data_IF_296269099284
#
_entry.id   IF_296269099284
#
_cell.length_a   1.000
_cell.length_b   1.000
_cell.length_c   1.000
_cell.angle_alpha   90.00
_cell.angle_beta   90.00
_cell.angle_gamma   90.00
#
_symmetry.space_group_name_H-M   'P 1'
#
loop_
_entity.id
_entity.type
_entity.pdbx_description
1 polymer ?
#
# COMPACT_ATOMS: atom_id res chain seq x y z
N UNK A 1 -13.13 13.99 30.15
CA UNK A 1 -12.51 12.58 30.41
C UNK A 1 -12.20 12.03 31.86
N UNK A 2 -12.62 10.84 31.39
CA UNK A 2 -13.17 9.73 32.84
C UNK A 2 -12.15 9.05 33.53
N UNK A 3 -12.20 9.29 34.76
CA UNK A 3 -11.48 8.65 35.79
C UNK A 3 -11.39 7.01 35.67
N UNK A 4 -12.10 6.50 34.91
CA UNK A 4 -11.93 4.63 34.72
C UNK A 4 -10.78 4.74 33.48
N UNK A 5 -10.85 5.41 32.67
CA UNK A 5 -10.21 4.98 31.45
C UNK A 5 -8.45 5.11 32.15
N UNK A 6 -8.38 6.06 33.05
CA UNK A 6 -7.06 6.45 33.79
C UNK A 6 -6.20 5.64 34.23
N UNK A 7 -7.40 4.78 35.57
CA UNK A 7 -6.59 3.21 36.06
C UNK A 7 -6.87 2.35 35.49
N UNK A 8 -7.77 2.05 34.06
CA UNK A 8 -7.55 1.33 33.18
C UNK A 8 -6.02 1.22 32.01
N UNK A 9 -5.77 2.33 32.13
CA UNK A 9 -3.87 2.69 31.34
C UNK A 9 -2.81 2.84 32.48
N UNK A 10 -2.98 2.82 33.89
CA UNK A 10 -2.07 2.67 34.38
C UNK A 10 -1.86 0.81 35.11
N UNK A 11 -2.75 -0.18 35.40
CA UNK A 11 -2.62 -1.34 35.43
C UNK A 11 -2.17 -1.98 34.15
N UNK A 12 -2.11 -1.32 32.90
CA UNK A 12 -1.75 -2.01 31.89
C UNK A 12 -0.06 -1.78 31.60
N UNK A 13 0.29 -0.41 32.00
CA UNK A 13 1.64 0.08 32.44
C UNK A 13 2.39 -0.60 32.99
N UNK A 14 1.79 -0.85 34.59
CA UNK A 14 2.07 -2.19 35.38
C UNK A 14 2.47 -3.66 34.95
N UNK A 15 1.59 -3.88 34.29
CA UNK A 15 1.43 -5.18 33.71
C UNK A 15 3.13 -5.97 33.01
N UNK A 16 3.66 -7.08 33.34
CA UNK A 16 4.29 -7.59 32.39
C UNK A 16 4.15 -7.68 30.98
N UNK A 17 2.90 -7.45 30.25
CA UNK A 17 2.08 -7.69 29.07
C UNK A 17 2.66 -6.08 28.48
N UNK A 18 2.38 -4.89 29.48
CA UNK A 18 2.56 -3.48 29.32
C UNK A 18 3.97 -3.12 28.71
N UNK A 19 4.98 -3.58 29.62
CA UNK A 19 5.77 -3.79 29.44
C UNK A 19 6.96 -3.77 28.14
N UNK A 20 5.85 -5.41 27.66
CA UNK A 20 6.47 -5.84 26.59
C UNK A 20 6.01 -4.74 25.29
N UNK A 21 4.64 -4.68 25.08
CA UNK A 21 4.43 -3.87 24.15
C UNK A 21 4.91 -2.72 24.69
N UNK A 22 5.25 -1.90 25.52
CA UNK A 22 5.82 -0.89 25.63
C UNK A 22 7.67 -0.66 24.70
N UNK A 23 8.18 -2.15 24.83
CA UNK A 23 9.45 -2.32 24.83
C UNK A 23 9.79 -2.97 23.14
N UNK A 24 8.45 -3.21 22.70
CA UNK A 24 8.21 -3.71 21.17
C UNK A 24 7.89 -2.53 20.48
N UNK A 25 7.51 -1.68 21.31
CA UNK A 25 6.95 -0.21 19.94
C UNK A 25 8.64 0.59 20.12
N UNK A 26 9.17 0.98 21.70
CA UNK A 26 10.34 1.28 21.13
C UNK A 26 11.54 0.67 20.39
N UNK A 27 11.58 -0.51 20.36
CA UNK A 27 12.18 -0.98 19.14
C UNK A 27 11.95 -0.93 17.87
N UNK A 28 10.78 -1.06 17.51
CA UNK A 28 10.27 -0.27 16.43
C UNK A 28 10.33 1.17 16.02
N UNK A 29 10.77 1.87 17.11
CA UNK A 29 10.55 3.47 17.05
C UNK A 29 12.33 3.45 16.58
N UNK A 30 12.96 2.70 16.79
CA UNK A 30 14.50 2.96 16.38
C UNK A 30 14.97 2.01 15.83
N UNK A 31 14.24 0.95 14.76
CA UNK A 31 14.33 0.36 14.12
C UNK A 31 14.17 1.41 12.80
N UNK A 32 12.70 1.85 13.00
CA UNK A 32 12.18 2.80 12.07
C UNK A 32 12.94 3.99 11.89
N UNK A 33 13.54 4.61 12.65
CA UNK A 33 14.45 5.97 12.87
C UNK A 33 16.08 6.01 12.29
N UNK A 34 16.20 4.35 12.11
CA UNK A 34 17.46 3.76 11.73
C UNK A 34 17.15 3.79 10.11
N UNK A 35 16.63 3.29 10.12
CA UNK A 35 15.87 2.83 8.64
C UNK A 35 15.12 3.62 7.68
N UNK A 36 14.36 4.38 8.04
CA UNK A 36 13.56 5.21 7.16
C UNK A 36 14.59 6.60 6.74
N UNK A 37 13.78 7.32 5.46
CA UNK A 37 14.66 8.39 5.28
C UNK A 37 14.52 9.75 6.64
N UNK A 38 14.76 10.19 6.72
CA UNK A 38 14.14 11.53 7.64
C UNK A 38 13.20 12.14 6.95
N UNK A 39 11.82 12.58 7.41
CA UNK A 39 11.11 12.97 7.14
C UNK A 39 10.91 14.65 6.85
N UNK A 40 11.40 15.24 5.74
CA UNK A 40 10.87 16.34 5.30
C UNK A 40 9.83 17.11 5.63
N UNK A 41 10.32 18.47 5.66
CA UNK A 41 9.12 19.23 7.04
C UNK A 41 8.11 19.26 5.77
N UNK A 42 7.67 18.88 4.58
CA UNK A 42 6.17 18.97 3.81
C UNK A 42 5.96 17.15 3.98
N UNK A 43 4.73 17.08 5.24
CA UNK A 43 3.90 15.97 5.89
C UNK A 43 2.51 15.29 4.48
N UNK A 44 2.55 16.45 3.40
CA UNK A 44 1.65 15.72 2.36
C UNK A 44 2.16 16.33 1.45
N UNK A 45 2.77 15.46 0.20
CA UNK A 45 3.05 15.83 -1.38
C UNK A 45 1.98 16.12 -2.08
N UNK A 46 1.77 17.40 -3.16
CA UNK A 46 1.38 16.81 -4.34
C UNK A 46 1.94 16.46 -5.21
N UNK A 47 1.53 15.16 -6.41
CA UNK A 47 1.87 14.40 -7.02
C UNK A 47 2.77 15.79 -8.56
N UNK A 48 1.79 16.81 -8.85
CA UNK A 48 1.73 17.84 -9.89
C UNK A 48 1.68 17.10 -10.90
N UNK A 49 1.51 17.50 -12.11
CA UNK A 49 1.51 17.20 -13.50
C UNK A 49 1.73 16.51 -13.72
N UNK A 50 0.85 14.90 -14.84
CA UNK A 50 1.53 14.13 -14.95
C UNK A 50 1.92 15.17 -16.55
N UNK A 51 3.30 13.81 -16.76
CA UNK A 51 4.57 14.10 -17.34
C UNK A 51 4.03 12.86 -18.52
N UNK A 52 4.12 11.73 -18.23
CA UNK A 52 4.45 10.51 -18.92
C UNK A 52 3.51 8.93 -18.65
N UNK A 53 3.13 8.82 -18.99
CA UNK A 53 2.85 7.07 -18.39
C UNK A 53 3.78 5.78 -19.06
N UNK A 54 3.95 4.96 -18.27
CA UNK A 54 4.66 3.91 -18.93
C UNK A 54 4.41 2.31 -18.84
N UNK A 55 3.38 1.89 -19.64
CA UNK A 55 2.97 0.56 -19.89
C UNK A 55 3.51 -0.49 -18.87
N UNK A 56 3.24 -1.44 -18.42
CA UNK A 56 3.84 -2.63 -17.69
C UNK A 56 2.61 -3.37 -17.39
N UNK A 57 3.10 -5.00 -17.22
CA UNK A 57 2.18 -6.21 -16.75
C UNK A 57 1.20 -5.67 -15.56
N UNK A 58 0.00 -5.81 -16.49
CA UNK A 58 -1.35 -5.37 -15.26
C UNK A 58 -1.77 -3.89 -14.99
N UNK A 59 -1.11 -3.09 -15.47
CA UNK A 59 -0.89 -1.72 -15.30
C UNK A 59 0.03 -1.03 -16.19
N UNK A 60 0.48 -0.18 -14.82
CA UNK A 60 1.56 1.00 -15.26
C UNK A 60 2.25 2.00 -14.50
N UNK A 61 3.09 2.54 -15.15
CA UNK A 61 3.68 3.64 -14.39
C UNK A 61 3.57 4.79 -14.44
N UNK A 62 3.42 5.58 -13.87
CA UNK A 62 2.58 7.51 -14.13
C UNK A 62 3.50 8.18 -13.52
N UNK A 63 4.26 9.15 -13.82
CA UNK A 63 5.53 9.81 -13.65
C UNK A 63 4.60 11.51 -13.84
N UNK A 64 4.89 11.95 -12.49
CA UNK A 64 4.11 13.26 -12.13
C UNK A 64 5.65 14.40 -11.81
N UNK A 65 5.20 15.04 -12.14
CA UNK A 65 6.32 16.53 -12.11
C UNK A 65 7.26 16.20 -10.64
N UNK A 66 6.93 15.43 -9.65
CA UNK A 66 7.43 15.60 -8.33
C UNK A 66 7.22 14.28 -7.99
N UNK A 67 6.73 13.21 -7.89
CA UNK A 67 6.13 12.21 -7.86
C UNK A 67 5.92 10.71 -8.74
N UNK A 68 6.05 9.48 -8.67
CA UNK A 68 6.04 8.03 -8.90
C UNK A 68 4.80 7.77 -8.68
N UNK A 69 3.53 7.36 -9.64
CA UNK A 69 2.56 6.26 -9.06
C UNK A 69 3.21 5.03 -10.01
N UNK A 70 2.72 4.14 -9.50
CA UNK A 70 2.83 2.28 -9.75
C UNK A 70 1.75 1.90 -9.91
N UNK A 71 0.98 1.36 -10.46
CA UNK A 71 -0.55 1.00 -10.18
C UNK A 71 -0.50 -0.30 -10.93
N UNK A 72 -0.50 -1.33 -10.58
CA UNK A 72 -0.67 -2.59 -10.66
C UNK A 72 -2.28 -3.56 -10.22
N UNK A 73 -2.97 -3.89 -11.42
CA UNK A 73 -4.12 -4.80 -11.09
C UNK A 73 -3.58 -6.47 -11.10
N UNK A 74 -3.82 -6.86 -10.27
CA UNK A 74 -3.17 -8.46 -10.20
C UNK A 74 -4.48 -9.15 -10.39
N UNK A 75 -4.12 -10.59 -10.71
CA UNK A 75 -5.25 -11.46 -11.08
C UNK A 75 -5.82 -11.65 -9.68
N UNK A 76 -7.42 -11.67 -10.02
CA UNK A 76 -8.35 -11.69 -9.15
C UNK A 76 -8.82 -10.28 -8.80
N UNK A 77 -8.63 -9.03 -9.50
CA UNK A 77 -8.76 -7.65 -8.87
C UNK A 77 -8.04 -7.01 -7.91
N UNK A 78 -7.53 -7.94 -7.14
CA UNK A 78 -6.56 -7.17 -6.19
C UNK A 78 -5.55 -5.56 -6.59
N UNK A 79 -5.51 -4.51 -6.34
CA UNK A 79 -5.02 -3.32 -7.30
C UNK A 79 -4.01 -2.72 -5.73
N UNK A 80 -2.70 -2.69 -6.53
CA UNK A 80 -1.99 -2.12 -6.02
C UNK A 80 -1.49 -0.93 -6.34
N UNK A 81 -1.40 0.05 -5.46
CA UNK A 81 -0.98 1.53 -6.01
C UNK A 81 0.72 2.22 -4.71
N UNK A 82 1.69 2.24 -5.52
CA UNK A 82 3.03 2.72 -4.85
C UNK A 82 3.06 4.13 -5.44
N UNK A 83 3.14 4.81 -4.27
CA UNK A 83 4.05 5.82 -4.66
C UNK A 83 5.15 5.69 -4.53
N UNK A 84 6.01 6.37 -5.35
CA UNK A 84 7.53 6.88 -5.47
C UNK A 84 8.98 5.54 -4.88
N UNK A 85 8.30 4.38 -5.81
CA UNK A 85 9.12 3.44 -5.43
C UNK A 85 8.61 2.34 -4.79
N UNK A 86 7.18 2.83 -3.74
CA UNK A 86 6.88 1.46 -2.89
C UNK A 86 6.64 0.53 -3.76
N UNK A 87 7.05 -0.98 -3.52
CA UNK A 87 6.54 -1.97 -3.81
C UNK A 87 5.41 -2.69 -3.01
N UNK A 88 4.83 -3.77 -3.96
CA UNK A 88 3.80 -4.56 -3.28
C UNK A 88 3.98 -5.24 -2.55
N UNK A 89 5.65 -5.90 -1.92
CA UNK A 89 5.82 -6.51 -1.74
C UNK A 89 6.59 -5.32 -0.59
N UNK A 90 6.81 -5.90 0.53
CA UNK A 90 6.60 -7.07 1.38
C UNK A 90 4.95 -5.89 2.20
N UNK A 91 4.12 -6.62 1.42
CA UNK A 91 2.53 -6.25 2.32
C UNK A 91 1.77 -7.24 2.89
N UNK A 92 1.75 -6.97 4.37
CA UNK A 92 1.01 -8.23 4.79
C UNK A 92 -0.06 -8.19 4.61
N UNK A 93 -0.54 -7.71 3.93
CA UNK A 93 -2.28 -8.41 2.96
C UNK A 93 -1.69 -9.12 1.78
N UNK A 94 -0.74 -9.28 1.39
CA UNK A 94 0.01 -10.22 0.25
C UNK A 94 0.47 -11.40 1.29
N UNK A 95 0.87 -11.07 2.08
CA UNK A 95 1.38 -12.00 2.77
C UNK A 95 0.40 -13.59 3.04
N UNK A 96 0.39 -14.38 2.28
CA UNK A 96 -0.06 -15.91 2.14
C UNK A 96 -0.63 -16.46 3.84
N UNK A 97 -1.66 -16.36 4.66
CA UNK A 97 -1.59 -16.93 5.61
C UNK A 97 -1.34 -17.93 5.83
N UNK A 98 -0.97 -19.10 6.22
CA UNK A 98 -0.92 -20.15 6.48
C UNK A 98 -2.14 -20.67 6.85
N UNK A 99 -3.17 -21.35 6.42
CA UNK A 99 -4.57 -21.91 6.81
C UNK A 99 -3.93 -22.75 7.71
N UNK A 100 -4.59 -22.60 8.87
CA UNK A 100 -4.51 -23.58 9.70
C UNK A 100 -4.20 -25.48 9.30
N UNK A 101 -3.51 -25.88 9.46
CA UNK A 101 -2.99 -26.92 8.64
C UNK A 101 -2.08 -27.52 7.90
N UNK A 102 -1.95 -28.10 7.80
CA UNK A 102 -0.05 -29.13 7.35
C UNK A 102 -0.33 -28.10 5.50
N UNK A 103 1.23 -27.47 5.43
CA UNK A 103 1.66 -26.89 4.65
C UNK A 103 1.36 -28.07 2.98
N UNK A 104 0.30 -27.85 2.49
CA UNK A 104 -0.21 -28.38 0.80
C UNK A 104 0.48 -27.37 0.09
N UNK A 105 1.99 -27.82 -0.40
CA UNK A 105 2.60 -27.16 -1.04
C UNK A 105 3.25 -26.17 -0.60
N UNK A 106 3.99 -24.75 -1.77
CA UNK A 106 5.00 -24.27 -1.23
C UNK A 106 3.86 -22.75 -1.10
N UNK A 107 4.01 -22.41 0.19
CA UNK A 107 2.89 -21.47 0.94
C UNK A 107 3.60 -20.16 0.16
N UNK A 108 3.10 -20.08 -1.00
CA UNK A 108 2.94 -18.55 -1.97
C UNK A 108 2.05 -17.72 -0.97
N UNK A 109 3.28 -16.89 0.06
CA UNK A 109 3.31 -16.06 0.36
C UNK A 109 3.72 -14.86 -0.49
N UNK A 110 3.38 -14.16 -1.42
CA UNK A 110 4.02 -12.86 -2.12
C UNK A 110 2.27 -12.19 -2.74
N UNK A 111 2.82 -10.60 -3.54
CA UNK A 111 1.68 -10.35 -4.46
C UNK A 111 1.73 -11.04 -5.85
N UNK A 112 -0.02 -11.34 -6.21
CA UNK A 112 -0.69 -12.36 -6.98
C UNK A 112 -0.23 -11.85 -8.09
N UNK A 113 -0.41 -12.48 -9.28
CA UNK A 113 0.49 -12.34 -10.35
C UNK A 113 -0.11 -11.14 -11.25
N UNK A 114 0.19 -10.70 -12.02
CA UNK A 114 -0.43 -9.26 -12.79
C UNK A 114 -1.59 -9.47 -13.93
N UNK A 115 -2.56 -9.21 -13.15
CA UNK A 115 -3.86 -9.63 -14.44
C UNK A 115 -2.94 -9.43 -16.04
N UNK A 116 -2.76 -10.18 -16.92
CA UNK A 116 -2.57 -10.05 -18.18
C UNK A 116 -3.69 -9.30 -19.08
N UNK A 117 -5.00 -9.01 -18.67
CA UNK A 117 -5.91 -8.39 -19.58
C UNK A 117 -5.86 -7.03 -18.49
N UNK A 118 -5.08 -6.54 -17.63
CA UNK A 118 -5.53 -5.36 -17.33
C UNK A 118 -4.35 -4.23 -18.21
N UNK A 119 -4.64 -3.35 -19.37
CA UNK A 119 -4.17 -3.05 -19.52
C UNK A 119 -4.28 -1.28 -19.12
N UNK A 120 -3.06 -0.27 -19.29
CA UNK A 120 -2.81 1.04 -19.08
C UNK A 120 -3.56 1.72 -20.69
N UNK A 121 -4.39 2.82 -20.51
CA UNK A 121 -5.18 3.15 -21.44
C UNK A 121 -5.06 4.96 -21.65
N UNK A 122 -4.77 6.01 -22.43
CA UNK A 122 -5.02 7.24 -21.87
C UNK A 122 -6.42 7.63 -21.74
N UNK A 123 -6.93 8.59 -20.51
CA UNK A 123 -8.17 8.93 -20.38
C UNK A 123 -8.73 10.26 -20.77
N UNK A 124 -9.83 11.13 -20.52
CA UNK A 124 -9.66 12.67 -21.17
C UNK A 124 -9.17 13.18 -19.89
N UNK A 125 -9.05 12.95 -18.86
CA UNK A 125 -8.09 13.66 -17.71
C UNK A 125 -6.91 12.81 -17.04
N UNK A 126 -6.15 12.25 -17.86
CA UNK A 126 -5.58 11.81 -17.48
C UNK A 126 -5.29 10.41 -17.84
N UNK A 127 -4.64 9.09 -17.17
CA UNK A 127 -5.22 8.05 -17.92
C UNK A 127 -5.47 7.05 -16.79
N UNK A 128 -6.13 5.70 -17.61
CA UNK A 128 -6.81 5.20 -16.99
C UNK A 128 -6.09 3.02 -16.79
N UNK A 129 -6.10 2.13 -16.22
CA UNK A 129 -6.01 0.82 -16.53
C UNK A 129 -6.95 0.09 -16.43
N UNK A 130 -7.58 -0.36 -17.09
CA UNK A 130 -8.79 -1.11 -17.45
C UNK A 130 -8.42 -2.79 -17.03
N UNK A 131 -9.72 -3.07 -16.52
CA UNK A 131 -9.48 -4.98 -16.48
C UNK A 131 -10.64 -5.29 -16.05
N UNK A 132 -11.04 -6.43 -16.63
CA UNK A 132 -12.61 -7.17 -16.36
C UNK A 132 -13.33 -6.59 -15.02
N UNK A 133 -12.50 -7.03 -14.08
CA UNK A 133 -12.79 -7.39 -12.59
C UNK A 133 -13.02 -5.83 -11.73
N UNK A 134 -11.95 -4.42 -12.55
CA UNK A 134 -11.83 -3.17 -11.64
C UNK A 134 -11.26 -1.98 -12.80
N UNK A 135 -11.64 -0.88 -13.15
CA UNK A 135 -10.67 0.39 -13.50
C UNK A 135 -10.40 1.38 -12.49
N UNK A 136 -8.94 1.57 -12.87
CA UNK A 136 -8.50 2.37 -11.88
C UNK A 136 -7.82 3.64 -12.43
N UNK A 137 -8.91 4.63 -12.38
CA UNK A 137 -8.45 5.97 -13.37
C UNK A 137 -7.67 7.10 -12.01
N UNK A 138 -6.48 7.39 -13.28
CA UNK A 138 -5.76 8.20 -12.43
C UNK A 138 -5.45 9.45 -12.91
N UNK A 139 -6.11 10.96 -12.39
CA UNK A 139 -6.08 11.97 -12.85
C UNK A 139 -4.39 12.93 -13.07
N UNK A 140 -4.63 13.87 -14.07
CA UNK A 140 -3.59 14.45 -14.36
C UNK A 140 -2.96 15.26 -13.39
N UNK A 141 -3.43 15.21 -12.39
CA UNK A 141 -2.96 15.59 -10.96
C UNK A 141 -2.53 14.64 -9.54
N UNK A 142 -2.98 13.45 -10.03
CA UNK A 142 -2.65 12.16 -9.31
C UNK A 142 -3.97 11.70 -7.97
N UNK A 143 -5.17 12.40 -8.59
CA UNK A 143 -6.08 11.35 -7.39
C UNK A 143 -6.04 9.99 -8.65
N UNK A 144 -6.41 9.43 -7.68
CA UNK A 144 -6.62 7.88 -8.11
C UNK A 144 -8.47 7.27 -7.64
N UNK A 145 -8.80 7.17 -8.51
CA UNK A 145 -10.41 6.09 -8.13
C UNK A 145 -10.49 5.17 -9.14
N UNK A 146 -11.02 4.46 -7.87
CA UNK A 146 -11.07 3.14 -8.36
C UNK A 146 -13.16 2.60 -8.42
N UNK A 147 -13.27 1.82 -9.86
CA UNK A 147 -14.67 1.65 -10.52
C UNK A 147 -14.79 0.07 -10.46
N UNK A 148 -15.75 -0.70 -10.13
CA UNK A 148 -15.81 -1.99 -9.89
C UNK A 148 -17.38 -2.06 -11.03
N UNK A 149 -17.04 -3.02 -12.61
CA UNK A 149 -18.37 -3.24 -12.74
C UNK A 149 -19.58 -3.63 -12.14
N UNK A 150 -20.60 -3.36 -12.65
CA UNK A 150 -21.69 -3.59 -12.26
C UNK A 150 -22.49 -4.64 -12.13
#
# INVERSE_FOLDING_TARGET
>A
MDARGLLRSVRMAGSAQGWRTAGSAWRRRRADARDLPRNGTERARVPGAAVRAEPMPGGGTLYFARSVLRVRVAVGGAVFCGWDGAAPEPSYALAGTPKWGPARGPVSGGCPEADPRAQLEPDADGWRVVSERVTVRVSAHGEVEFRTPA
#
